data_IF_183824795250
#
_entry.id   IF_183824795250
#
_cell.length_a   1.000
_cell.length_b   1.000
_cell.length_c   1.000
_cell.angle_alpha   90.00
_cell.angle_beta   90.00
_cell.angle_gamma   90.00
#
_symmetry.space_group_name_H-M   'P 1'
#
loop_
_entity.id
_entity.type
_entity.pdbx_description
1 polymer ?
#
# COMPACT_ATOMS: atom_id res chain seq x y z
N UNK A 1 -8.79 -11.11 -7.12
CA UNK A 1 -9.69 -11.06 -7.88
C UNK A 1 -10.97 -11.47 -8.19
N UNK A 2 -10.74 -12.63 -8.20
CA UNK A 2 -12.12 -13.77 -8.14
C UNK A 2 -13.34 -13.30 -7.30
N UNK A 3 -12.62 -13.21 -5.92
CA UNK A 3 -13.49 -12.35 -4.77
C UNK A 3 -14.48 -11.33 -4.64
N UNK A 4 -13.35 -10.31 -5.74
CA UNK A 4 -14.11 -8.69 -6.29
C UNK A 4 -15.15 -8.96 -7.41
N UNK A 5 -14.62 -10.13 -8.10
CA UNK A 5 -15.50 -10.39 -9.43
C UNK A 5 -17.25 -10.83 -8.63
N UNK A 6 -16.94 -11.41 -7.64
CA UNK A 6 -18.28 -12.91 -7.14
C UNK A 6 -18.81 -11.78 -6.55
N UNK A 7 -18.86 -11.10 -5.18
CA UNK A 7 -19.57 -9.54 -4.52
C UNK A 7 -19.70 -8.69 -5.70
N UNK A 8 -19.34 -8.60 -6.63
CA UNK A 8 -19.85 -7.99 -7.80
C UNK A 8 -21.25 -8.52 -8.49
N UNK A 9 -21.25 -9.79 -8.56
CA UNK A 9 -22.24 -10.31 -9.12
C UNK A 9 -23.11 -10.64 -8.22
N UNK A 10 -23.27 -10.86 -6.90
CA UNK A 10 -24.07 -10.95 -5.69
C UNK A 10 -24.59 -9.60 -5.53
N UNK A 11 -23.81 -8.53 -6.00
CA UNK A 11 -24.26 -7.35 -5.65
C UNK A 11 -25.42 -7.11 -6.82
N UNK A 12 -25.05 -7.40 -8.21
CA UNK A 12 -25.52 -6.82 -9.28
C UNK A 12 -27.62 -7.70 -9.41
N UNK A 13 -26.56 -9.42 -9.13
CA UNK A 13 -28.52 -10.21 -8.40
C UNK A 13 -29.05 -9.72 -7.38
N UNK A 14 -28.74 -9.00 -6.78
CA UNK A 14 -29.63 -8.41 -5.75
C UNK A 14 -30.24 -6.85 -6.29
N UNK A 15 -30.05 -6.76 -7.11
CA UNK A 15 -30.44 -5.38 -7.96
C UNK A 15 -29.71 -3.84 -7.74
N UNK A 16 -28.41 -4.51 -7.52
CA UNK A 16 -28.15 -2.50 -7.34
C UNK A 16 -27.17 -2.51 -8.19
N UNK A 17 -26.98 -1.20 -8.50
CA UNK A 17 -26.44 -0.82 -9.37
C UNK A 17 -25.14 -0.66 -9.59
N UNK A 18 -24.18 -1.17 -10.77
CA UNK A 18 -22.55 -1.02 -10.65
C UNK A 18 -21.81 0.14 -11.41
N UNK A 19 -21.06 0.73 -10.64
CA UNK A 19 -20.31 1.82 -11.55
C UNK A 19 -19.10 1.75 -11.68
N UNK A 20 -18.53 1.25 -13.30
CA UNK A 20 -16.89 1.10 -13.07
C UNK A 20 -16.26 2.84 -12.74
N UNK A 21 -15.39 2.12 -10.87
CA UNK A 21 -14.60 3.26 -10.51
C UNK A 21 -13.42 2.92 -10.24
N UNK A 22 -12.45 4.22 -10.27
CA UNK A 22 -11.21 3.91 -10.45
C UNK A 22 -10.81 5.18 -9.62
N UNK A 23 -10.13 5.05 -8.17
CA UNK A 23 -9.58 6.34 -7.76
C UNK A 23 -8.72 6.92 -8.52
N UNK A 24 -8.76 8.38 -8.34
CA UNK A 24 -7.92 9.18 -9.66
C UNK A 24 -6.05 9.07 -8.82
N UNK A 25 -5.66 9.39 -9.73
CA UNK A 25 -3.90 9.42 -9.19
C UNK A 25 -3.37 8.83 -7.76
N UNK A 26 -3.66 7.36 -7.76
CA UNK A 26 -3.44 6.87 -6.70
C UNK A 26 -1.89 6.84 -6.21
N UNK A 27 -1.07 6.38 -7.48
CA UNK A 27 0.85 6.94 -7.70
C UNK A 27 0.71 7.92 -6.87
N UNK A 28 0.20 9.08 -6.73
CA UNK A 28 0.59 10.31 -6.15
C UNK A 28 0.14 10.24 -5.04
N UNK A 29 -0.66 9.71 -4.57
CA UNK A 29 -1.57 9.23 -3.16
C UNK A 29 -0.13 8.94 -2.16
N UNK A 30 0.44 7.69 -3.05
CA UNK A 30 1.07 7.05 -2.47
C UNK A 30 2.67 7.61 -2.28
N UNK A 31 3.10 8.90 -2.78
CA UNK A 31 4.39 9.75 -2.77
C UNK A 31 3.95 10.91 -1.62
N UNK A 32 2.98 11.45 -1.62
CA UNK A 32 2.37 12.14 -0.45
C UNK A 32 2.09 11.34 0.81
N UNK A 33 1.46 9.98 1.04
CA UNK A 33 1.32 9.43 2.21
C UNK A 33 3.16 9.28 2.61
N UNK A 34 3.74 8.38 1.66
CA UNK A 34 5.49 8.29 2.19
C UNK A 34 5.77 9.05 2.97
N UNK A 35 5.59 10.37 1.77
CA UNK A 35 6.52 11.44 2.33
C UNK A 35 5.67 11.70 3.80
N UNK A 36 4.74 11.71 4.24
CA UNK A 36 3.93 12.21 5.84
C UNK A 36 4.47 10.70 6.84
N UNK A 37 4.45 9.76 6.51
CA UNK A 37 4.91 8.52 7.50
C UNK A 37 6.14 8.28 7.73
N UNK A 38 7.34 9.27 6.67
CA UNK A 38 8.43 9.16 6.96
C UNK A 38 8.96 10.63 6.97
N UNK A 39 8.10 11.23 7.86
CA UNK A 39 8.66 12.83 8.05
C UNK A 39 9.71 13.31 8.51
N UNK A 40 9.74 12.57 9.27
CA UNK A 40 10.91 12.40 11.04
C UNK A 40 11.95 11.64 10.20
N UNK A 41 12.12 10.78 9.47
CA UNK A 41 13.09 10.05 9.11
C UNK A 41 13.34 8.95 9.99
N UNK A 42 12.26 8.25 10.90
CA UNK A 42 12.03 7.05 11.66
C UNK A 42 12.80 7.37 12.89
N UNK A 43 13.03 8.76 13.37
CA UNK A 43 13.87 9.13 14.39
C UNK A 43 12.70 9.05 15.56
N UNK A 44 11.79 8.87 15.66
CA UNK A 44 11.18 8.89 16.12
C UNK A 44 10.36 7.60 16.89
N UNK A 45 10.32 5.89 15.86
CA UNK A 45 10.59 5.23 16.10
C UNK A 45 11.91 4.35 16.52
N UNK A 46 12.92 4.75 15.91
CA UNK A 46 14.16 4.58 16.44
C UNK A 46 14.34 5.54 18.14
N UNK A 47 14.04 5.91 18.24
CA UNK A 47 14.28 6.15 19.90
C UNK A 47 13.36 5.20 20.87
N UNK A 48 12.07 5.15 19.80
CA UNK A 48 11.02 4.11 20.58
C UNK A 48 11.47 2.64 20.89
N UNK A 49 12.39 2.39 19.91
CA UNK A 49 12.92 1.10 19.76
C UNK A 49 14.33 0.70 20.70
N UNK A 50 15.14 1.97 21.24
CA UNK A 50 16.45 1.66 21.47
C UNK A 50 16.01 0.77 23.45
N UNK A 51 17.40 -0.13 22.65
CA UNK A 51 17.10 -0.87 23.59
C UNK A 51 16.43 -2.32 23.60
N UNK A 52 15.80 -2.32 22.89
CA UNK A 52 14.66 -3.34 22.27
C UNK A 52 15.13 -4.27 21.69
N UNK A 53 15.47 -5.54 21.92
CA UNK A 53 15.29 -6.62 20.72
C UNK A 53 14.38 -6.44 19.55
N UNK A 54 14.44 -5.98 18.64
CA UNK A 54 13.40 -5.79 17.07
C UNK A 54 12.95 -7.09 16.67
N UNK A 55 12.01 -7.32 17.09
CA UNK A 55 11.03 -8.30 15.70
C UNK A 55 11.82 -8.38 14.52
N UNK A 56 11.74 -9.48 13.75
CA UNK A 56 12.00 -9.84 12.06
C UNK A 56 10.93 -8.76 11.82
N UNK A 57 9.83 -8.89 12.08
CA UNK A 57 8.68 -7.56 10.99
C UNK A 57 8.99 -6.24 10.64
N UNK A 58 9.87 -5.86 11.99
CA UNK A 58 9.70 -4.15 12.07
C UNK A 58 11.22 -3.85 10.78
N UNK A 59 11.99 -4.88 10.35
CA UNK A 59 13.16 -4.64 9.06
C UNK A 59 12.67 -3.45 8.58
N UNK A 60 11.40 -3.06 7.95
CA UNK A 60 11.22 -2.05 7.11
C UNK A 60 11.22 -1.06 8.06
N UNK A 61 10.60 -0.71 9.13
CA UNK A 61 10.75 0.49 9.87
C UNK A 61 12.22 0.60 10.53
N UNK A 62 12.82 -0.73 10.42
CA UNK A 62 14.78 -0.16 10.26
C UNK A 62 14.90 0.44 9.54
N UNK A 63 14.94 -0.08 8.35
CA UNK A 63 15.32 0.23 6.61
C UNK A 63 15.18 1.78 6.42
N UNK A 64 13.97 2.42 7.27
CA UNK A 64 13.58 3.52 7.17
C UNK A 64 14.30 4.65 7.50
N UNK A 65 14.86 4.52 9.02
CA UNK A 65 15.61 4.58 10.11
C UNK A 65 17.23 4.73 9.77
N UNK A 66 17.31 4.03 8.40
CA UNK A 66 19.00 4.10 8.12
C UNK A 66 19.48 5.74 7.94
N UNK A 67 20.62 5.88 8.14
CA UNK A 67 21.43 6.93 7.36
C UNK A 67 21.43 7.27 5.43
N UNK A 68 21.46 8.28 5.29
CA UNK A 68 21.13 8.80 4.00
C UNK A 68 22.09 7.91 2.73
N UNK A 69 23.71 7.88 3.57
CA UNK A 69 24.96 7.09 2.88
C UNK A 69 24.29 5.28 2.46
N UNK A 70 24.18 4.76 3.73
CA UNK A 70 23.33 3.30 3.89
C UNK A 70 22.25 3.17 2.60
N UNK A 71 21.03 4.21 2.66
CA UNK A 71 19.90 4.18 1.88
C UNK A 71 20.26 4.29 0.56
N UNK A 72 21.33 4.98 0.18
CA UNK A 72 21.81 5.63 -1.38
C UNK A 72 22.59 4.33 -2.07
N UNK A 73 23.55 3.65 -1.15
CA UNK A 73 24.26 2.83 -1.70
C UNK A 73 22.94 1.18 -2.14
N UNK A 74 22.49 0.85 -0.98
CA UNK A 74 21.20 0.32 -0.96
C UNK A 74 20.35 0.35 -2.20
N UNK A 75 19.84 1.20 -2.00
CA UNK A 75 19.16 2.30 -3.43
C UNK A 75 19.72 1.73 -5.02
N UNK A 76 21.25 2.04 -5.20
CA UNK A 76 21.76 1.70 -6.31
C UNK A 76 21.57 0.68 -6.52
N UNK A 77 22.21 -0.75 -5.71
CA UNK A 77 21.61 -2.02 -5.23
C UNK A 77 20.75 -2.73 -6.14
N UNK A 78 19.70 -1.92 -5.15
CA UNK A 78 18.09 -2.36 -5.75
C UNK A 78 17.59 -2.01 -6.84
N UNK A 79 17.71 -0.54 -7.45
CA UNK A 79 17.18 -0.10 -8.45
C UNK A 79 17.26 -0.51 -9.61
N UNK A 80 17.74 -1.81 -10.07
CA UNK A 80 17.61 -2.87 -11.39
C UNK A 80 16.74 -3.85 -11.28
N UNK A 81 16.69 -4.19 -9.74
CA UNK A 81 16.24 -6.16 -9.05
C UNK A 81 14.77 -5.54 -7.86
N UNK A 82 14.36 -4.42 -7.45
CA UNK A 82 13.48 -3.95 -6.89
C UNK A 82 13.04 -2.57 -6.82
N UNK A 83 12.40 -2.15 -8.31
CA UNK A 83 12.06 -0.44 -8.18
C UNK A 83 10.92 -0.08 -6.89
N UNK A 84 10.57 -1.08 -6.36
CA UNK A 84 9.52 -0.62 -5.40
C UNK A 84 10.26 -0.44 -4.37
N UNK A 85 11.52 -1.25 -3.59
CA UNK A 85 12.04 -0.91 -2.62
C UNK A 85 12.81 0.16 -2.91
N UNK A 86 13.72 0.33 -3.91
CA UNK A 86 14.41 1.34 -4.57
C UNK A 86 13.62 2.64 -4.02
N UNK A 87 12.10 2.56 -4.28
CA UNK A 87 11.73 3.93 -4.31
C UNK A 87 10.94 3.94 -2.81
N UNK A 88 11.20 3.24 -1.95
CA UNK A 88 10.56 3.69 -0.43
C UNK A 88 12.10 3.83 -0.31
N UNK A 89 12.78 3.38 -0.18
CA UNK A 89 14.21 3.87 0.15
C UNK A 89 14.86 5.37 -0.24
N UNK A 90 14.01 5.74 -1.23
CA UNK A 90 14.24 7.03 -2.04
C UNK A 90 13.49 8.23 -1.00
N UNK A 91 12.65 7.95 0.08
CA UNK A 91 12.06 8.57 1.16
C UNK A 91 13.35 9.07 2.30
N UNK A 92 12.81 10.69 1.78
CA UNK A 92 14.46 11.70 2.44
C UNK A 92 12.89 12.18 3.56
N UNK A 93 13.28 12.38 5.21
CA UNK A 93 12.02 12.89 5.60
C UNK A 93 12.82 14.50 5.27
N UNK A 94 11.26 15.08 5.37
CA UNK A 94 11.02 16.42 4.95
C UNK A 94 11.68 17.39 6.31
N UNK A 95 11.86 18.84 5.76
CA UNK A 95 11.47 20.20 6.75
C UNK A 95 10.08 20.21 7.40
N UNK A 96 9.93 20.62 8.10
CA UNK A 96 8.47 21.15 8.42
C UNK A 96 7.45 21.58 7.37
N UNK A 97 8.39 22.79 7.05
CA UNK A 97 7.14 23.53 5.68
C UNK A 97 6.85 22.57 4.68
N UNK A 98 7.80 21.75 4.10
CA UNK A 98 7.25 20.14 3.12
C UNK A 98 6.43 19.56 3.65
N UNK A 99 6.45 19.20 5.11
CA UNK A 99 5.46 18.54 5.37
C UNK A 99 3.74 19.59 5.52
N UNK A 100 3.79 20.57 5.87
CA UNK A 100 2.75 21.27 5.77
C UNK A 100 2.45 21.36 4.18
N UNK A 101 3.46 21.64 2.93
CA UNK A 101 2.81 21.30 1.62
C UNK A 101 2.20 19.59 1.45
N UNK A 102 2.63 18.88 1.84
CA UNK A 102 2.34 17.81 1.73
C UNK A 102 1.13 17.06 2.11
N UNK A 103 0.82 17.60 3.05
CA UNK A 103 -0.55 17.81 3.80
C UNK A 103 -1.25 18.61 3.35
N UNK A 104 -1.35 19.79 2.59
CA UNK A 104 -2.26 20.73 1.59
C UNK A 104 -2.24 19.64 0.42
N UNK A 105 -0.92 19.35 0.30
CA UNK A 105 -1.55 18.28 -1.16
C UNK A 105 -2.53 17.30 -1.03
N UNK A 106 -2.49 16.40 0.30
CA UNK A 106 -3.12 15.78 0.42
C UNK A 106 -4.78 15.67 0.82
N UNK A 107 -4.79 17.30 1.08
CA UNK A 107 -6.30 17.59 1.56
C UNK A 107 -7.14 17.60 0.19
N UNK A 108 -5.56 18.01 -0.96
CA UNK A 108 -6.17 18.87 -2.75
C UNK A 108 -6.63 17.15 -2.94
N UNK A 109 -6.06 15.92 -2.96
CA UNK A 109 -6.43 14.40 -3.38
C UNK A 109 -7.64 14.19 -2.84
N UNK A 110 -7.58 14.47 -1.54
CA UNK A 110 -9.07 14.24 -0.80
C UNK A 110 -10.19 14.51 -1.50
N UNK A 111 -10.32 15.82 -2.21
CA UNK A 111 -11.20 16.70 -2.63
C UNK A 111 -11.38 15.92 -4.29
N UNK A 112 -10.51 15.84 -4.53
CA UNK A 112 -10.64 15.61 -5.95
C UNK A 112 -11.31 14.15 -6.03
N UNK A 113 -10.59 13.17 -5.08
CA UNK A 113 -11.25 11.81 -5.13
C UNK A 113 -12.87 12.08 -4.24
N UNK A 114 -12.95 12.83 -3.62
CA UNK A 114 -14.34 12.60 -2.98
C UNK A 114 -15.50 13.59 -4.25
N UNK A 115 -14.74 14.39 -5.35
CA UNK A 115 -15.35 15.37 -6.10
C UNK A 115 -15.38 13.90 -7.30
N UNK A 116 -14.97 13.25 -7.46
CA UNK A 116 -15.05 12.29 -8.59
C UNK A 116 -16.34 10.96 -7.72
N UNK A 117 -15.99 10.74 -6.54
CA UNK A 117 -16.91 10.15 -6.01
C UNK A 117 -18.35 10.26 -6.59
N UNK A 118 -18.36 11.83 -5.90
CA UNK A 118 -19.77 12.61 -5.94
C UNK A 118 -20.19 12.34 -7.58
N UNK A 119 -19.68 12.93 -8.62
CA UNK A 119 -19.46 12.86 -10.13
C UNK A 119 -20.67 11.15 -10.59
N UNK A 120 -19.81 10.32 -9.99
CA UNK A 120 -20.31 8.59 -10.53
C UNK A 120 -21.48 8.79 -9.34
N UNK A 121 -22.00 9.23 -8.00
CA UNK A 121 -22.56 9.33 -7.69
C UNK A 121 -23.10 7.91 -6.99
N UNK A 122 -21.84 7.30 -6.11
CA UNK A 122 -21.63 6.29 -5.53
C UNK A 122 -21.45 6.40 -4.25
N UNK A 123 -22.60 5.50 -3.51
CA UNK A 123 -22.90 5.30 -2.51
C UNK A 123 -22.06 4.32 -1.62
N UNK A 124 -21.55 3.73 -2.12
CA UNK A 124 -19.95 2.83 -1.74
C UNK A 124 -19.14 2.37 -3.06
N UNK A 125 -18.54 1.95 -2.59
CA UNK A 125 -17.18 1.48 -3.49
C UNK A 125 -16.52 0.04 -3.10
N UNK A 126 -17.01 -0.82 -3.87
CA UNK A 126 -16.30 -2.33 -3.72
C UNK A 126 -14.91 -1.92 -4.23
N UNK A 127 -13.90 -2.71 -3.71
CA UNK A 127 -12.78 -2.65 -3.42
C UNK A 127 -11.91 -3.64 -3.03
N UNK A 128 -10.84 -4.47 -3.65
CA UNK A 128 -10.01 -5.38 -2.91
C UNK A 128 -9.55 -5.07 -0.90
N UNK A 129 -9.66 -6.16 -0.58
CA UNK A 129 -9.34 -6.03 1.03
C UNK A 129 -8.06 -6.04 1.14
N UNK A 130 -7.14 -6.97 0.16
CA UNK A 130 -5.73 -7.06 0.27
C UNK A 130 -5.48 -7.77 -0.74
N UNK A 131 -4.56 -7.78 -1.51
CA UNK A 131 -3.52 -8.23 -2.81
C UNK A 131 -3.69 -9.71 -2.59
N UNK A 132 -3.79 -10.53 -2.14
CA UNK A 132 -3.12 -11.62 -1.44
C UNK A 132 -3.82 -12.53 -0.56
N UNK A 133 -3.85 -13.70 -0.44
CA UNK A 133 -4.61 -14.35 1.02
C UNK A 133 -3.24 -14.13 1.72
N UNK A 134 -3.54 -14.99 3.47
CA UNK A 134 -2.32 -15.07 3.96
C UNK A 134 -1.53 -15.09 4.00
N UNK A 135 -0.17 -14.33 4.21
CA UNK A 135 1.14 -14.63 3.85
C UNK A 135 1.79 -15.69 4.83
N UNK A 136 2.70 -16.42 4.46
CA UNK A 136 3.26 -17.41 5.64
C UNK A 136 3.86 -16.50 6.75
N UNK A 137 4.28 -16.78 8.01
CA UNK A 137 4.90 -16.98 9.22
C UNK A 137 5.88 -16.08 9.29
N UNK A 138 6.33 -15.63 8.18
CA UNK A 138 7.98 -14.41 8.43
C UNK A 138 7.98 -13.91 6.98
N UNK A 139 7.01 -14.09 6.36
CA UNK A 139 6.79 -12.67 5.66
C UNK A 139 5.97 -10.83 5.20
N UNK A 140 6.07 -10.75 6.55
CA UNK A 140 5.16 -9.57 6.37
C UNK A 140 6.09 -8.17 6.35
N UNK A 141 7.69 -8.28 6.00
CA UNK A 141 7.75 -6.97 5.64
C UNK A 141 8.48 -7.09 4.12
N UNK A 142 7.70 -8.59 3.28
CA UNK A 142 7.55 -8.16 1.88
C UNK A 142 6.47 -8.00 1.46
N UNK A 143 5.56 -7.50 2.56
CA UNK A 143 4.06 -7.41 1.74
C UNK A 143 3.74 -6.13 1.70
N UNK A 144 4.82 -5.15 2.32
CA UNK A 144 4.75 -3.47 2.33
C UNK A 144 3.79 -3.01 0.66
N UNK A 145 4.35 -3.92 -0.33
CA UNK A 145 3.51 -3.42 -1.58
C UNK A 145 2.06 -3.55 -1.29
N UNK A 146 1.21 -4.41 -0.71
CA UNK A 146 0.20 -4.83 -0.56
C UNK A 146 -0.83 -4.04 0.13
N UNK A 147 -0.62 -3.46 0.66
CA UNK A 147 -0.76 -2.26 1.49
C UNK A 147 -1.28 -1.05 0.80
N UNK A 148 -0.79 -1.07 -0.27
CA UNK A 148 -1.52 0.43 -1.04
C UNK A 148 -2.90 0.13 -0.60
N UNK A 149 -3.70 -0.92 -1.11
CA UNK A 149 -5.30 -1.50 -1.20
C UNK A 149 -5.98 -0.94 0.13
N UNK A 150 -5.14 -0.59 1.34
CA UNK A 150 -6.03 -0.46 2.10
C UNK A 150 -5.84 1.38 3.04
N UNK A 151 -4.26 1.14 2.61
CA UNK A 151 -3.71 2.73 3.38
C UNK A 151 -4.01 3.75 2.46
N UNK A 152 -4.80 3.55 1.09
CA UNK A 152 -5.28 4.29 0.56
C UNK A 152 -6.55 5.45 1.63
N UNK A 153 -7.23 4.10 1.85
CA UNK A 153 -8.54 4.52 2.86
C UNK A 153 -8.23 4.97 3.97
N UNK A 154 -7.11 4.27 4.45
CA UNK A 154 -6.43 5.76 5.63
C UNK A 154 -5.83 6.81 5.66
N UNK A 155 -4.86 6.93 4.10
CA UNK A 155 -4.76 8.32 3.96
C UNK A 155 -6.11 9.36 3.40
N UNK A 156 -7.16 9.07 3.05
CA UNK A 156 -7.87 9.57 2.92
C UNK A 156 -9.28 9.93 4.28
N UNK A 157 -8.88 9.24 4.98
CA UNK A 157 -9.66 9.11 6.14
C UNK A 157 -11.38 8.51 6.24
N UNK A 158 -11.37 7.67 5.23
CA UNK A 158 -12.43 7.20 4.56
C UNK A 158 -13.22 5.89 5.69
N UNK A 159 -14.41 5.70 5.82
CA UNK A 159 -14.51 4.41 6.57
C UNK A 159 -14.57 3.03 5.99
N UNK A 160 -13.99 2.10 6.25
CA UNK A 160 -13.48 0.61 5.24
C UNK A 160 -13.89 -0.38 6.08
N UNK A 161 -14.77 -1.53 5.73
CA UNK A 161 -14.72 -2.78 6.17
C UNK A 161 -14.49 -3.53 5.71
N UNK A 162 -14.49 -5.07 5.74
CA UNK A 162 -13.98 -6.09 5.01
C UNK A 162 -14.86 -6.78 5.74
N UNK A 163 -15.53 -8.12 4.50
CA UNK A 163 -16.24 -9.01 4.52
C UNK A 163 -15.58 -10.38 3.72
N UNK A 164 -15.44 -11.21 4.15
CA UNK A 164 -15.23 -12.65 3.53
C UNK A 164 -15.72 -13.28 2.73
N UNK A 165 -15.87 -12.73 1.46
CA UNK A 165 -16.58 -13.32 -0.05
C UNK A 165 -16.64 -14.94 -0.02
N UNK A 166 -15.03 -15.49 -0.32
CA UNK A 166 -14.84 -16.63 -0.72
C UNK A 166 -13.39 -17.53 0.00
N UNK A 167 -13.19 -18.28 -0.19
CA UNK A 167 -11.41 -19.01 0.58
C UNK A 167 -10.97 -18.90 -0.77
N UNK A 168 -9.91 -19.03 -0.89
CA UNK A 168 -8.98 -19.60 -2.05
C UNK A 168 -8.70 -21.13 -2.31
N UNK A 169 -8.81 -21.20 -3.30
CA UNK A 169 -9.15 -22.65 -4.53
C UNK A 169 -7.89 -23.28 -4.74
N UNK A 170 -7.60 -24.18 -5.81
CA UNK A 170 -6.67 -24.82 -6.28
C UNK A 170 -6.59 -23.95 -7.91
N UNK A 171 -7.51 -23.58 -8.32
CA UNK A 171 -7.09 -22.66 -9.28
C UNK A 171 -6.56 -21.27 -9.44
N UNK A 172 -7.03 -20.81 -8.14
CA UNK A 172 -6.12 -19.66 -7.72
C UNK A 172 -4.88 -19.71 -7.56
N UNK A 173 -4.39 -20.90 -6.92
CA UNK A 173 -2.94 -21.23 -6.77
C UNK A 173 -2.42 -21.70 -8.19
N UNK A 174 -2.72 -22.05 -8.86
CA UNK A 174 -2.18 -22.40 -10.39
C UNK A 174 -1.92 -21.01 -10.94
N UNK A 175 -3.01 -20.45 -11.10
CA UNK A 175 -2.81 -18.85 -11.65
C UNK A 175 -1.80 -17.79 -11.14
N UNK A 176 -1.54 -17.87 -10.02
CA UNK A 176 0.19 -17.34 -9.19
C UNK A 176 0.96 -17.82 -9.64
N UNK A 177 0.98 -18.88 -10.69
CA UNK A 177 2.46 -19.42 -11.19
C UNK A 177 2.90 -18.04 -12.72
N UNK A 178 1.74 -17.40 -12.78
CA UNK A 178 1.60 -16.61 -13.89
C UNK A 178 1.85 -15.47 -13.56
N UNK A 179 1.65 -15.03 -12.22
CA UNK A 179 1.95 -13.59 -11.57
C UNK A 179 3.14 -12.74 -11.97
N UNK A 180 3.11 -11.51 -12.54
CA UNK A 180 4.57 -11.57 -12.98
C UNK A 180 5.54 -11.01 -11.36
N UNK A 181 6.25 -11.45 -11.76
CA UNK A 181 7.69 -11.08 -10.66
C UNK A 181 8.96 -10.57 -10.81
N UNK A 182 8.30 -9.31 -11.67
CA UNK A 182 9.89 -8.54 -12.37
C UNK A 182 9.92 -7.98 -11.20
N UNK A 183 9.60 -7.64 -10.38
CA UNK A 183 10.23 -6.90 -9.11
C UNK A 183 10.63 -8.00 -7.97
N UNK A 184 11.87 -8.01 -7.53
CA UNK A 184 12.24 -8.70 -6.49
C UNK A 184 11.20 -8.73 -5.18
N UNK A 185 10.82 -7.61 -4.89
CA UNK A 185 9.56 -8.11 -3.96
C UNK A 185 8.75 -8.92 -4.29
N UNK A 186 7.81 -8.97 -5.47
CA UNK A 186 6.90 -9.59 -6.00
C UNK A 186 7.57 -11.12 -5.97
N UNK A 187 8.60 -11.55 -6.06
CA UNK A 187 9.09 -13.32 -5.84
C UNK A 187 9.18 -13.41 -4.58
N UNK A 188 9.12 -12.57 -3.72
CA UNK A 188 9.69 -13.04 -2.57
C UNK A 188 8.71 -12.99 -1.72
N UNK A 189 7.70 -12.83 -2.59
CA UNK A 189 5.95 -12.58 -1.40
C UNK A 189 5.05 -13.70 -2.54
N UNK A 190 5.76 -14.16 -3.28
CA UNK A 190 5.10 -15.84 -3.84
C UNK A 190 5.48 -16.74 -3.76
N UNK A 191 6.78 -17.17 -2.91
CA UNK A 191 7.46 -17.65 -2.40
C UNK A 191 7.14 -17.74 -1.07
#
# INVERSE_FOLDING_TARGET
RRAVAEAREALQAAGHELVAFTPPEVRRAWGIMTTCITADKGRTVSRLLTGEVADPSLATSKLMAQPKLVKAVKKRILQGRSPFMARLLSSEGVKSHQLWQALEEKQVYVEQLTEAWRKARLDLLLAPAFSMPAPPLNCPTNTTAALITTCLYNFCDFPSGVVPVTHEDEDDQAKLNDYPTDDLLFHMVKE
#
